data_IF_306585245548
#
_entry.id   IF_306585245548
#
_cell.length_a   1.000
_cell.length_b   1.000
_cell.length_c   1.000
_cell.angle_alpha   90.00
_cell.angle_beta   90.00
_cell.angle_gamma   90.00
#
_symmetry.space_group_name_H-M   'P 1'
#
loop_
_entity.id
_entity.type
_entity.pdbx_description
1 polymer ?
#
# COMPACT_ATOMS: atom_id res chain seq x y z
N UNK A 1 4.25 -5.42 -24.37
CA UNK A 1 3.79 -5.40 -23.01
C UNK A 1 5.01 -5.99 -22.19
N UNK A 2 5.71 -5.32 -21.52
CA UNK A 2 6.76 -5.70 -20.71
C UNK A 2 5.68 -6.59 -19.58
N UNK A 3 5.70 -7.77 -19.11
CA UNK A 3 5.64 -9.01 -18.29
C UNK A 3 6.09 -7.74 -16.92
N UNK A 4 4.89 -7.48 -16.37
CA UNK A 4 5.61 -6.58 -15.13
C UNK A 4 5.90 -7.73 -14.03
N UNK A 5 6.95 -7.48 -14.15
CA UNK A 5 8.42 -8.27 -12.76
C UNK A 5 7.00 -8.01 -11.34
N UNK A 6 6.58 -9.31 -11.07
CA UNK A 6 6.25 -8.72 -9.49
C UNK A 6 7.16 -8.63 -8.46
N UNK A 7 7.21 -8.09 -7.84
CA UNK A 7 8.19 -7.53 -6.91
C UNK A 7 7.51 -6.93 -5.46
N UNK A 8 6.80 -7.50 -4.43
CA UNK A 8 6.39 -7.08 -3.21
C UNK A 8 7.10 -5.88 -2.50
N UNK A 9 6.66 -4.81 -1.95
CA UNK A 9 6.80 -4.24 -1.03
C UNK A 9 7.36 -5.14 0.39
N UNK A 10 8.67 -4.17 0.96
CA UNK A 10 9.33 -5.04 1.71
C UNK A 10 8.48 -4.84 3.18
N UNK A 11 7.25 -4.33 3.15
CA UNK A 11 6.29 -4.88 4.28
C UNK A 11 5.07 -4.82 3.76
N UNK A 12 4.92 -5.61 3.14
CA UNK A 12 3.98 -6.07 2.17
C UNK A 12 2.91 -6.67 3.16
N UNK A 13 3.58 -7.60 3.89
CA UNK A 13 3.02 -8.60 5.14
C UNK A 13 2.22 -7.93 6.31
N UNK A 14 3.17 -6.96 6.67
CA UNK A 14 2.62 -6.08 7.67
C UNK A 14 1.93 -4.93 7.64
N UNK A 15 1.70 -4.41 6.39
CA UNK A 15 0.72 -3.79 5.72
C UNK A 15 -0.50 -3.62 5.79
N UNK A 16 -1.13 -2.79 6.33
CA UNK A 16 -2.35 -2.79 6.49
C UNK A 16 -3.41 -2.93 4.96
N UNK A 17 -2.82 -2.53 4.41
CA UNK A 17 -3.60 -2.42 2.47
C UNK A 17 -3.89 -3.99 2.22
N UNK A 18 -2.93 -4.98 2.60
CA UNK A 18 -2.72 -6.02 2.21
C UNK A 18 -4.14 -6.78 3.29
N UNK A 19 -4.20 -6.49 4.29
CA UNK A 19 -5.51 -6.85 5.51
C UNK A 19 -6.80 -6.37 5.10
N UNK A 20 -7.01 -4.88 4.46
CA UNK A 20 -8.52 -4.51 3.70
C UNK A 20 -8.38 -4.93 2.73
N UNK A 21 -7.59 -5.42 1.85
CA UNK A 21 -8.15 -6.12 0.36
C UNK A 21 -8.59 -7.14 0.51
N UNK A 22 -7.93 -8.30 1.48
CA UNK A 22 -8.68 -9.64 1.72
C UNK A 22 -9.81 -9.21 2.82
N UNK A 23 -9.99 -8.59 3.18
CA UNK A 23 -10.97 -8.16 3.85
C UNK A 23 -12.43 -7.19 2.69
N UNK A 24 -11.96 -7.54 1.61
CA UNK A 24 -12.89 -6.72 0.64
C UNK A 24 -13.37 -5.30 0.63
N UNK A 25 -12.54 -4.83 1.86
CA UNK A 25 -12.81 -3.63 2.16
C UNK A 25 -12.27 -2.45 1.41
N UNK A 26 -11.12 -2.84 0.38
CA UNK A 26 -10.25 -2.26 -0.17
C UNK A 26 -9.89 -2.88 -1.80
N UNK A 27 -9.48 -2.03 -2.84
CA UNK A 27 -10.10 -2.60 -4.29
C UNK A 27 -8.58 -3.23 -4.12
N UNK A 28 -8.18 -4.04 -5.06
CA UNK A 28 -7.36 -5.04 -5.55
C UNK A 28 -5.77 -4.01 -6.07
N UNK A 29 -6.82 -2.89 -6.99
CA UNK A 29 -5.57 -1.88 -7.41
C UNK A 29 -5.04 -1.50 -6.41
N UNK A 30 -4.95 -1.29 -5.72
CA UNK A 30 -3.57 -0.78 -4.75
C UNK A 30 -2.79 -1.57 -4.30
N UNK A 31 -2.87 -2.82 -4.14
CA UNK A 31 -1.91 -3.91 -4.22
C UNK A 31 -1.52 -4.85 -5.74
N UNK A 32 -2.27 -4.39 -6.65
CA UNK A 32 -1.48 -4.50 -7.91
C UNK A 32 -0.74 -3.29 -8.42
N UNK A 33 -1.34 -2.14 -7.94
CA UNK A 33 -0.15 -0.73 -8.43
C UNK A 33 0.91 -0.73 -7.46
N UNK A 34 0.66 -0.41 -6.38
CA UNK A 34 1.33 -0.24 -5.03
C UNK A 34 2.26 -0.86 -4.47
N UNK A 35 1.89 -2.56 -3.95
CA UNK A 35 2.21 -2.83 -3.29
C UNK A 35 2.94 -4.36 -3.99
N UNK A 36 2.58 -4.95 -4.87
CA UNK A 36 3.05 -6.08 -5.61
C UNK A 36 4.22 -5.73 -6.49
N UNK A 37 4.11 -4.31 -6.93
CA UNK A 37 4.68 -3.57 -8.02
C UNK A 37 6.33 -3.06 -7.64
N UNK A 38 7.39 -2.15 -8.24
CA UNK A 38 8.64 -1.72 -7.72
C UNK A 38 8.07 -0.20 -7.97
N UNK A 39 6.73 0.04 -7.21
CA UNK A 39 6.14 1.45 -6.74
C UNK A 39 6.20 2.00 -5.10
N UNK A 40 7.44 1.48 -4.71
CA UNK A 40 7.83 2.13 -3.24
C UNK A 40 7.64 4.22 -3.07
N UNK A 41 8.29 3.78 -4.64
CA UNK A 41 8.56 5.38 -4.69
C UNK A 41 7.46 6.85 -4.90
N UNK A 42 6.50 5.71 -5.23
CA UNK A 42 4.68 6.57 -5.20
C UNK A 42 4.13 6.08 -3.98
N UNK A 43 4.35 5.64 -3.23
CA UNK A 43 3.81 5.08 -1.88
C UNK A 43 3.94 5.91 -0.69
N UNK A 44 3.46 7.12 -0.51
CA UNK A 44 3.75 7.92 0.99
C UNK A 44 3.60 7.40 2.19
N UNK A 45 3.13 6.53 2.20
CA UNK A 45 2.82 5.39 3.12
C UNK A 45 4.10 4.75 3.70
N UNK A 46 5.11 4.21 2.10
CA UNK A 46 6.20 3.28 2.17
C UNK A 46 7.58 4.65 2.50
N UNK A 47 7.24 5.98 2.12
CA UNK A 47 8.58 7.02 2.27
C UNK A 47 7.84 7.67 3.41
N UNK A 48 6.94 7.51 4.41
CA UNK A 48 6.91 7.82 5.86
C UNK A 48 6.99 6.95 6.83
N UNK A 49 7.05 5.30 6.50
CA UNK A 49 7.93 4.54 7.44
C UNK A 49 9.23 4.99 7.27
N UNK A 50 10.01 4.66 5.96
CA UNK A 50 11.46 4.76 6.03
C UNK A 50 12.26 6.52 6.72
N UNK A 51 10.91 7.25 7.16
CA UNK A 51 11.39 8.39 7.49
C UNK A 51 11.32 8.50 8.89
N UNK A 52 10.60 7.12 9.70
CA UNK A 52 9.74 7.43 10.86
C UNK A 52 8.88 7.59 11.62
N UNK A 53 8.55 8.50 10.19
CA UNK A 53 7.43 9.34 10.19
C UNK A 53 5.63 8.46 10.93
N UNK A 54 4.75 9.34 11.82
CA UNK A 54 3.65 8.46 12.26
C UNK A 54 2.51 8.54 10.63
N UNK A 55 1.61 7.75 10.41
CA UNK A 55 0.61 7.78 9.93
C UNK A 55 -0.21 6.92 10.41
N UNK A 56 -1.68 7.01 10.00
CA UNK A 56 -2.62 6.48 10.50
C UNK A 56 -2.84 5.04 9.23
N UNK A 57 -3.37 4.19 9.55
CA UNK A 57 -3.50 2.46 9.04
C UNK A 57 -4.40 2.41 7.85
N UNK A 58 -5.36 3.57 7.95
CA UNK A 58 -6.47 3.64 6.83
C UNK A 58 -6.15 5.09 6.15
N UNK A 59 -4.94 5.48 5.91
CA UNK A 59 -4.17 6.08 5.29
C UNK A 59 -3.55 5.21 3.25
N UNK A 60 -4.62 5.65 2.57
CA UNK A 60 -3.79 5.38 1.62
C UNK A 60 -2.32 4.98 0.79
N UNK A 61 -1.88 4.32 -0.24
CA UNK A 61 -0.40 4.84 -0.85
C UNK A 61 -0.33 6.17 -1.68
N UNK A 62 -1.56 6.50 -2.01
CA UNK A 62 -1.65 8.21 -2.61
C UNK A 62 -2.17 9.18 -1.60
N UNK A 63 -1.75 8.95 0.16
CA UNK A 63 -1.81 9.92 0.91
C UNK A 63 -3.03 10.24 0.75
N UNK A 64 -4.44 9.01 0.66
CA UNK A 64 -5.55 9.91 1.19
C UNK A 64 -5.85 9.11 2.28
N UNK A 65 -6.60 9.84 2.91
CA UNK A 65 -7.51 8.85 4.24
C UNK A 65 -8.70 8.73 3.82
N UNK A 66 -8.85 7.30 4.31
CA UNK A 66 -10.34 6.25 3.88
C UNK A 66 -10.73 5.99 5.07
N UNK A 67 -11.24 7.07 6.11
CA UNK A 67 -11.82 6.45 7.37
C UNK A 67 -12.84 5.38 7.64
N UNK A 68 -13.55 5.09 6.69
CA UNK A 68 -14.47 3.13 6.24
C UNK A 68 -13.79 2.31 6.57
N UNK A 69 -12.26 2.31 6.21
CA UNK A 69 -11.22 1.39 6.72
C UNK A 69 -11.03 1.06 8.07
N UNK A 70 -11.21 1.96 8.59
CA UNK A 70 -11.02 1.67 10.11
C UNK A 70 -12.05 0.72 10.55
#
# INVERSE_FOLDING_TARGET
>A
MSRGKIKPCKWYDACPMKAYTKQGKLERYWIENYCLVDNHRHCLRYQMEEQGQYHPDFMLPNGETRKDLQ
#
